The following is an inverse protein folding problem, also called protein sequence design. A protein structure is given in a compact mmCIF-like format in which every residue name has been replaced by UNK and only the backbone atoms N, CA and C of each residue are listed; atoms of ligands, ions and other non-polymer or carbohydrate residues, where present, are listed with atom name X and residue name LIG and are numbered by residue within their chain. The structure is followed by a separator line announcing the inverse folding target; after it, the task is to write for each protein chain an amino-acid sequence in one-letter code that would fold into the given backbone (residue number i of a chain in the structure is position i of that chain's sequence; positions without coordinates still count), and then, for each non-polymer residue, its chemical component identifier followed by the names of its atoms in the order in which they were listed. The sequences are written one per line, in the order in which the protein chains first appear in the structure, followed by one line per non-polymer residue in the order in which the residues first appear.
data_IF_519472469649
#
_entry.id   IF_519472469649
#
_cell.length_a   1.000
_cell.length_b   1.000
_cell.length_c   1.000
_cell.angle_alpha   90.00
_cell.angle_beta   90.00
_cell.angle_gamma   90.00
#
_symmetry.space_group_name_H-M   'P 1'
#
loop_
_entity.id
_entity.type
_entity.pdbx_description
1 polymer ?
#
# COMPACT_ATOMS: atom_id res chain seq x y z
N UNK A 1 -25.22 -5.50 -12.43
CA UNK A 1 -24.30 -4.99 -13.16
C UNK A 1 -25.06 -3.75 -13.43
N UNK A 2 -24.53 -2.64 -12.91
CA UNK A 2 -25.02 -1.06 -13.37
C UNK A 2 -23.94 0.08 -13.64
N UNK A 3 -24.41 1.43 -14.24
CA UNK A 3 -23.47 2.22 -14.46
C UNK A 3 -22.59 2.95 -13.38
N UNK A 4 -21.48 2.80 -13.74
CA UNK A 4 -20.24 3.01 -12.20
C UNK A 4 -19.87 4.66 -12.71
N UNK A 5 -20.34 5.92 -12.30
CA UNK A 5 -20.42 6.86 -13.24
C UNK A 5 -18.77 7.69 -12.59
N UNK A 6 -18.20 7.17 -11.70
CA UNK A 6 -17.10 7.78 -11.14
C UNK A 6 -15.77 6.22 -11.85
N UNK A 7 -16.30 5.59 -12.63
CA UNK A 7 -14.93 4.68 -13.38
C UNK A 7 -14.95 5.24 -14.78
N UNK A 8 -14.86 6.65 -14.89
CA UNK A 8 -14.71 7.82 -16.13
C UNK A 8 -13.26 8.33 -15.93
N UNK A 9 -12.44 7.80 -16.84
CA UNK A 9 -10.87 8.74 -16.98
C UNK A 9 -10.74 10.57 -16.69
N UNK A 10 -12.14 10.94 -16.72
CA UNK A 10 -12.29 12.11 -16.08
C UNK A 10 -13.30 12.51 -15.10
N UNK A 11 -13.03 11.43 -14.40
CA UNK A 11 -14.21 11.64 -13.49
C UNK A 11 -13.27 12.61 -12.20
N UNK A 12 -12.57 11.96 -11.27
CA UNK A 12 -11.34 12.23 -10.34
C UNK A 12 -10.10 11.81 -10.18
N UNK A 13 -9.34 12.26 -9.23
CA UNK A 13 -8.11 12.07 -8.91
C UNK A 13 -8.08 10.77 -7.97
N UNK A 14 -8.87 9.30 -8.11
CA UNK A 14 -9.30 8.51 -7.04
C UNK A 14 -9.89 6.96 -7.99
N UNK A 15 -9.55 6.28 -7.56
CA UNK A 15 -9.58 4.47 -7.53
C UNK A 15 -9.10 4.58 -9.44
N UNK A 16 -9.87 4.12 -10.13
CA UNK A 16 -9.22 4.43 -11.65
C UNK A 16 -8.92 5.25 -12.28
N UNK A 17 -9.33 6.51 -11.63
CA UNK A 17 -8.66 7.86 -12.42
C UNK A 17 -6.79 7.90 -11.43
N UNK A 18 -6.79 7.58 -10.33
CA UNK A 18 -5.53 7.34 -9.70
C UNK A 18 -4.77 6.60 -10.34
N UNK A 19 -5.27 5.21 -10.51
CA UNK A 19 -4.69 4.11 -10.84
C UNK A 19 -3.84 4.38 -12.85
N UNK A 20 -4.89 5.71 -12.91
CA UNK A 20 -4.18 5.94 -14.71
C UNK A 20 -3.21 6.72 -14.29
N UNK A 21 -2.83 7.43 -13.11
CA UNK A 21 -1.34 7.85 -13.35
C UNK A 21 -0.12 6.93 -13.43
N UNK A 22 -0.21 5.90 -12.82
CA UNK A 22 0.69 4.80 -12.68
C UNK A 22 0.60 3.97 -14.18
N UNK A 23 -0.45 3.78 -14.93
CA UNK A 23 -0.72 3.40 -16.09
C UNK A 23 -0.03 4.23 -17.29
N UNK A 24 -0.07 5.53 -17.20
CA UNK A 24 0.21 6.23 -18.12
C UNK A 24 1.65 7.13 -17.74
N UNK A 25 2.58 6.77 -16.32
CA UNK A 25 4.28 6.46 -15.76
C UNK A 25 4.74 4.99 -16.96
N UNK A 26 4.04 4.33 -16.95
CA UNK A 26 4.25 3.08 -17.36
C UNK A 26 4.63 2.89 -19.00
N UNK A 27 3.62 3.88 -19.31
CA UNK A 27 3.58 4.08 -21.05
C UNK A 27 4.45 4.79 -20.98
N UNK A 28 4.58 6.41 -20.72
CA UNK A 28 5.60 7.36 -20.84
C UNK A 28 6.99 6.72 -20.64
N UNK A 29 7.45 5.53 -19.93
CA UNK A 29 8.67 5.28 -19.93
C UNK A 29 8.77 3.99 -20.56
N UNK A 30 7.97 4.07 -21.51
CA UNK A 30 7.95 2.63 -22.51
C UNK A 30 7.63 0.80 -22.17
N UNK A 31 7.25 0.65 -20.32
CA UNK A 31 7.30 -0.31 -20.02
C UNK A 31 6.01 -0.64 -19.98
N UNK A 32 6.34 -2.27 -20.57
CA UNK A 32 5.32 -2.58 -21.02
C UNK A 32 4.60 -3.69 -19.79
N UNK A 33 3.69 -3.67 -19.49
CA UNK A 33 2.31 -4.02 -18.28
C UNK A 33 1.25 -4.84 -18.48
N UNK A 34 1.19 -6.07 -18.23
CA UNK A 34 -0.06 -6.89 -18.24
C UNK A 34 -1.09 -6.29 -17.32
N UNK A 35 -2.26 -6.29 -17.39
CA UNK A 35 -3.58 -5.57 -16.45
C UNK A 35 -4.32 -6.45 -16.26
N UNK A 36 -4.10 -7.24 -14.28
CA UNK A 36 -5.14 -7.96 -13.61
C UNK A 36 -6.36 -7.33 -12.73
N UNK A 37 -7.26 -7.69 -13.22
CA UNK A 37 -8.06 -7.13 -12.37
C UNK A 37 -8.33 -7.83 -10.55
N UNK A 38 -8.63 -7.38 -10.26
CA UNK A 38 -9.14 -7.89 -8.37
C UNK A 38 -9.69 -9.01 -8.62
N UNK A 39 -10.90 -9.25 -9.42
CA UNK A 39 -11.82 -10.65 -9.73
C UNK A 39 -11.02 -11.40 -10.63
N UNK A 40 -10.50 -11.08 -11.57
CA UNK A 40 -8.98 -11.99 -11.90
C UNK A 40 -8.33 -12.86 -11.30
N UNK A 41 -7.66 -11.97 -10.46
CA UNK A 41 -6.73 -12.51 -9.22
C UNK A 41 -7.55 -13.00 -7.82
N UNK A 42 -8.90 -12.88 -7.80
CA UNK A 42 -9.78 -13.57 -7.29
C UNK A 42 -10.09 -15.29 -7.70
N UNK A 43 -10.67 -15.05 -8.36
CA UNK A 43 -11.10 -16.61 -9.28
C UNK A 43 -9.19 -17.28 -9.66
N UNK A 44 -9.02 -17.19 -10.32
CA UNK A 44 -7.28 -18.03 -10.67
C UNK A 44 -6.36 -17.84 -9.55
N UNK A 45 -6.54 -17.08 -8.52
CA UNK A 45 -5.33 -17.32 -7.50
C UNK A 45 -4.19 -17.11 -7.79
N UNK A 46 -3.21 -17.93 -7.32
CA UNK A 46 -1.70 -17.44 -7.30
C UNK A 46 -1.18 -17.74 -8.70
N UNK A 47 -2.24 -18.90 -9.39
CA UNK A 47 -1.72 -18.93 -10.54
C UNK A 47 -1.45 -18.29 -11.88
N UNK A 48 -2.37 -17.27 -11.42
CA UNK A 48 -2.34 -16.04 -12.42
C UNK A 48 -0.96 -15.48 -12.30
N UNK A 49 -0.20 -15.20 -10.91
CA UNK A 49 0.58 -14.25 -10.73
C UNK A 49 1.82 -14.98 -10.80
N UNK A 50 1.81 -16.15 -10.88
CA UNK A 50 3.53 -17.48 -11.33
C UNK A 50 3.97 -16.89 -12.82
N UNK A 51 3.02 -16.39 -13.25
CA UNK A 51 3.68 -15.77 -14.80
C UNK A 51 4.53 -14.50 -14.32
N UNK A 52 4.34 -13.77 -13.57
CA UNK A 52 5.16 -12.42 -13.19
C UNK A 52 5.94 -12.89 -12.29
N UNK A 53 7.01 -11.68 -12.55
CA UNK A 53 8.28 -11.53 -11.55
C UNK A 53 7.84 -10.44 -10.46
N UNK A 54 6.95 -9.56 -10.61
CA UNK A 54 6.69 -8.19 -10.23
C UNK A 54 5.42 -8.19 -10.81
N UNK A 55 4.61 -7.80 -9.44
CA UNK A 55 2.85 -7.25 -9.21
C UNK A 55 3.30 -5.86 -8.35
N UNK A 56 2.50 -4.96 -9.36
CA UNK A 56 2.24 -3.47 -8.60
C UNK A 56 0.70 -3.23 -8.13
N UNK A 57 0.48 -2.83 -7.45
CA UNK A 57 -1.02 -2.41 -7.06
C UNK A 57 -1.36 -0.96 -7.73
N UNK A 58 -2.14 -0.85 -7.93
CA UNK A 58 -2.80 0.36 -7.66
C UNK A 58 -2.51 1.62 -6.79
N UNK A 59 -3.25 2.85 -6.61
CA UNK A 59 -2.76 3.79 -5.58
C UNK A 59 -3.70 3.14 -4.52
N UNK A 60 -4.78 2.69 -4.54
CA UNK A 60 -5.82 2.14 -3.32
C UNK A 60 -6.56 1.24 -3.40
N UNK A 61 -5.91 0.09 -3.13
CA UNK A 61 -5.68 -1.29 -3.22
C UNK A 61 -7.16 -1.59 -2.10
N UNK A 62 -8.10 -0.99 -1.46
CA UNK A 62 -8.56 -0.82 0.18
C UNK A 62 -9.24 -2.17 0.31
N UNK A 63 -9.54 -2.52 -0.43
CA UNK A 63 -10.59 -3.83 -0.68
C UNK A 63 -10.54 -5.67 -1.19
N UNK A 64 -10.31 -6.13 -0.40
CA UNK A 64 -9.74 -7.54 -0.64
C UNK A 64 -10.37 -8.53 -0.08
N UNK A 65 -10.31 -9.73 -1.12
CA UNK A 65 -10.96 -11.34 -0.48
C UNK A 65 -10.04 -12.34 -0.01
N UNK A 66 -9.83 -13.27 0.38
CA UNK A 66 -9.06 -14.22 1.05
C UNK A 66 -8.59 -14.90 -0.01
N UNK A 67 -8.95 -15.32 -1.40
CA UNK A 67 -8.36 -15.72 -1.74
C UNK A 67 -7.50 -14.79 -2.80
N UNK A 68 -7.62 -13.46 -3.17
CA UNK A 68 -6.71 -12.32 -3.63
C UNK A 68 -5.19 -12.10 -2.57
N UNK A 69 -5.54 -11.78 -0.81
CA UNK A 69 -4.62 -12.22 -0.04
C UNK A 69 -3.99 -13.62 0.48
N UNK A 70 -4.24 -15.14 0.10
CA UNK A 70 -3.37 -16.17 -0.29
C UNK A 70 -2.66 -16.32 -1.40
N UNK A 71 -3.12 -15.33 -2.44
CA UNK A 71 -2.78 -15.59 -4.02
C UNK A 71 -1.30 -14.45 -3.86
N UNK A 72 -1.80 -13.66 -2.74
CA UNK A 72 -0.51 -12.57 -3.05
C UNK A 72 0.79 -12.89 -1.89
N UNK A 73 0.14 -13.62 -0.95
CA UNK A 73 0.98 -14.12 0.03
C UNK A 73 1.87 -15.67 -0.59
N UNK A 74 1.52 -16.30 -1.72
CA UNK A 74 1.85 -17.41 -1.77
C UNK A 74 2.82 -16.71 -2.97
N UNK A 75 2.48 -15.91 -3.81
CA UNK A 75 3.39 -15.82 -4.75
C UNK A 75 4.63 -14.61 -3.99
N UNK A 76 4.58 -14.47 -2.84
CA UNK A 76 5.57 -13.14 -2.22
C UNK A 76 6.48 -14.38 -1.31
N UNK A 77 6.26 -15.79 -1.02
CA UNK A 77 6.50 -17.15 -0.26
C UNK A 77 7.55 -17.45 -1.91
N UNK A 78 6.97 -17.75 -3.12
CA UNK A 78 7.72 -18.18 -3.96
C UNK A 78 8.65 -17.49 -4.51
N UNK A 79 8.94 -15.93 -4.02
CA UNK A 79 10.13 -15.99 -4.63
C UNK A 79 9.30 -14.04 -5.59
N UNK A 80 8.19 -14.26 -6.04
CA UNK A 80 7.97 -13.25 -6.29
C UNK A 80 7.83 -11.68 -5.41
N UNK A 81 7.74 -10.97 -5.90
CA UNK A 81 7.93 -9.77 -5.71
C UNK A 81 6.97 -8.45 -5.45
N UNK A 82 6.61 -7.46 -5.20
CA UNK A 82 5.20 -6.67 -4.67
C UNK A 82 5.88 -5.60 -4.64
N UNK A 83 5.14 -4.56 -5.31
CA UNK A 83 5.66 -2.81 -4.84
C UNK A 83 4.05 -2.55 -4.96
N UNK A 84 3.62 -2.01 -3.55
CA UNK A 84 2.30 -1.69 -2.84
C UNK A 84 2.82 0.11 -2.93
N UNK A 85 1.93 0.64 -4.69
CA UNK A 85 1.77 1.67 -4.80
C UNK A 85 1.20 2.79 -3.84
N UNK A 86 0.67 2.48 -3.06
CA UNK A 86 -1.21 3.24 -2.50
C UNK A 86 -1.02 3.17 -1.01
N UNK A 87 -1.77 3.56 -0.47
CA UNK A 87 -1.91 3.80 0.73
C UNK A 87 -3.91 3.56 1.34
N UNK A 88 -3.96 2.81 2.34
CA UNK A 88 -4.91 2.01 2.81
C UNK A 88 -4.84 0.98 2.04
N UNK A 89 -4.41 0.05 2.18
CA UNK A 89 -4.20 -1.19 0.90
C UNK A 89 -4.93 -2.25 2.05
N UNK A 90 -5.81 -3.47 1.47
CA UNK A 90 -5.83 -4.67 2.05
C UNK A 90 -6.71 -4.41 3.59
N UNK A 91 -7.64 -3.28 3.33
CA UNK A 91 -8.02 -2.66 5.22
C UNK A 91 -9.34 -3.72 5.23
N UNK A 92 -10.20 -3.36 4.20
CA UNK A 92 -11.81 -4.50 3.85
C UNK A 92 -11.50 -5.74 3.81
N UNK A 93 -12.01 -6.40 4.13
CA UNK A 93 -12.46 -7.92 3.66
C UNK A 93 -13.71 -7.76 2.83
N UNK A 94 -13.72 -8.28 2.13
CA UNK A 94 -14.79 -8.86 0.82
C UNK A 94 -14.93 -9.70 0.48
N UNK A 95 -16.33 -10.48 -0.18
CA UNK A 95 -16.40 -11.54 -0.71
C UNK A 95 -17.30 -11.19 -2.30
N UNK A 96 -16.35 -12.21 -3.22
CA UNK A 96 -17.41 -12.60 -4.25
C UNK A 96 -18.87 -13.37 -4.40
N UNK A 97 -19.44 -12.99 -4.69
CA UNK A 97 -20.89 -14.02 -4.99
C UNK A 97 -20.58 -15.06 -5.90
N UNK A 98 -20.65 -16.05 -5.41
CA UNK A 98 -20.18 -17.77 -6.31
C UNK A 98 -21.05 -18.16 -7.15
N UNK A 99 -22.03 -17.07 -7.84
CA UNK A 99 -22.70 -17.66 -8.83
C UNK A 99 -23.08 -16.10 -9.61
N UNK A 100 -22.76 -15.33 -9.06
CA UNK A 100 -23.60 -13.59 -9.64
C UNK A 100 -22.46 -12.36 -9.67
N UNK A 101 -21.72 -13.15 -11.07
CA UNK A 101 -20.76 -11.99 -11.60
C UNK A 101 -20.97 -10.48 -11.15
N UNK A 102 -19.73 -10.10 -10.81
CA UNK A 102 -19.76 -8.45 -10.25
C UNK A 102 -20.42 -8.64 -9.18
N UNK A 103 -20.89 -9.07 -8.02
CA UNK A 103 -21.96 -8.67 -7.12
C UNK A 103 -20.43 -8.69 -6.29
N UNK A 104 -20.48 -7.98 -5.01
CA UNK A 104 -19.20 -7.92 -4.03
C UNK A 104 -19.54 -7.82 -2.83
N UNK A 105 -20.00 -8.26 -1.56
CA UNK A 105 -20.56 -7.83 -0.23
C UNK A 105 -18.90 -7.54 0.41
N UNK A 106 -19.27 -6.61 1.18
CA UNK A 106 -18.47 -5.76 2.37
C UNK A 106 -20.07 -5.98 3.61
N UNK A 107 -18.98 -6.05 4.91
CA UNK A 107 -19.78 -5.93 5.81
C UNK A 107 -19.09 -5.14 6.82
N UNK A 108 -19.20 -3.91 6.90
CA UNK A 108 -18.56 -2.68 7.84
C UNK A 108 -18.67 -3.18 9.39
N UNK A 109 -17.47 -4.19 9.60
CA UNK A 109 -17.55 -5.08 11.50
C UNK A 109 -17.33 -3.78 12.45
N UNK A 110 -16.92 -4.48 13.66
CA UNK A 110 -16.84 -3.71 14.99
C UNK A 110 -15.69 -2.57 14.52
N UNK A 111 -14.96 -2.79 13.91
CA UNK A 111 -13.92 -1.76 13.79
C UNK A 111 -13.62 -1.00 12.38
N UNK A 112 -13.06 0.26 12.28
CA UNK A 112 -12.25 0.75 11.26
C UNK A 112 -13.07 2.25 10.23
N UNK A 113 -12.22 2.80 9.80
CA UNK A 113 -13.21 3.97 8.82
C UNK A 113 -14.81 3.76 8.41
N UNK A 114 -15.72 3.52 8.94
CA UNK A 114 -16.85 3.13 8.50
C UNK A 114 -17.77 4.28 7.86
N UNK A 115 -18.22 4.37 6.72
CA UNK A 115 -19.47 5.44 6.62
C UNK A 115 -21.19 5.06 6.90
N UNK A 116 -20.58 3.65 7.62
CA UNK A 116 -22.19 3.25 8.37
C UNK A 116 -21.54 2.06 9.13
N UNK A 117 -22.25 1.76 10.35
CA UNK A 117 -22.06 0.59 11.23
C UNK A 117 -23.08 -0.47 10.82
N UNK A 118 -22.53 -1.55 10.38
CA UNK A 118 -23.34 -2.74 10.63
C UNK A 118 -24.14 -3.01 11.88
N UNK A 119 -25.41 -3.54 11.69
CA UNK A 119 -26.24 -4.28 13.05
C UNK A 119 -25.62 -4.99 14.06
N UNK A 120 -25.64 -4.94 15.15
CA UNK A 120 -25.07 -5.66 16.63
C UNK A 120 -25.84 -7.60 15.82
N UNK A 121 -24.69 -8.38 15.31
CA UNK A 121 -25.42 -9.87 15.18
C UNK A 121 -24.70 -10.01 13.70
N UNK A 122 -24.97 -8.84 12.66
CA UNK A 122 -24.98 -8.85 11.51
C UNK A 122 -23.67 -8.61 10.65
N UNK A 123 -22.59 -9.29 11.08
CA UNK A 123 -21.08 -9.10 10.82
C UNK A 123 -20.60 -10.17 9.87
N UNK A 124 -21.14 -11.06 9.95
CA UNK A 124 -21.10 -12.37 9.19
C UNK A 124 -21.31 -11.81 7.60
N UNK A 125 -20.13 -12.59 6.45
CA UNK A 125 -21.15 -12.13 5.15
C UNK A 125 -21.71 -13.47 4.89
N UNK A 126 -23.11 -12.47 4.42
CA UNK A 126 -24.06 -13.87 3.67
C UNK A 126 -23.78 -14.57 2.59
N UNK A 127 -22.57 -14.08 1.63
CA UNK A 127 -21.84 -14.78 0.69
C UNK A 127 -21.70 -16.26 1.08
N UNK A 128 -19.95 -16.20 2.00
CA UNK A 128 -19.00 -16.68 2.27
C UNK A 128 -19.65 -17.50 3.40
N UNK A 129 -20.17 -17.08 4.82
CA UNK A 129 -20.44 -17.07 6.01
C UNK A 129 -19.28 -16.63 7.08
N UNK A 130 -18.32 -16.09 6.05
CA UNK A 130 -17.37 -15.67 6.76
C UNK A 130 -17.11 -14.95 7.51
N UNK A 131 -16.15 -13.94 9.09
CA UNK A 131 -16.69 -12.67 9.66
C UNK A 131 -16.08 -11.62 8.89
N UNK A 132 -16.79 -10.63 8.89
CA UNK A 132 -16.30 -9.06 8.19
C UNK A 132 -15.52 -8.33 8.53
N UNK A 133 -15.54 -7.11 8.11
CA UNK A 133 -14.75 -5.95 8.37
C UNK A 133 -13.35 -6.35 8.83
N UNK A 134 -12.30 -5.58 9.14
CA UNK A 134 -11.32 -5.57 9.28
C UNK A 134 -10.05 -6.58 8.88
N UNK A 135 -9.32 -6.86 7.93
CA UNK A 135 -7.99 -8.01 8.13
C UNK A 135 -7.41 -8.03 9.62
N UNK A 136 -6.94 -6.78 10.03
CA UNK A 136 -6.59 -6.62 11.01
C UNK A 136 -6.93 -6.66 12.20
N UNK A 137 -8.57 -7.35 12.31
CA UNK A 137 -9.20 -7.98 13.54
C UNK A 137 -9.14 -9.71 12.91
N UNK A 138 -9.04 -9.98 12.24
CA UNK A 138 -9.01 -11.34 11.48
C UNK A 138 -7.38 -12.32 11.55
N UNK A 139 -6.76 -11.70 12.19
CA UNK A 139 -5.30 -11.98 12.29
C UNK A 139 -4.28 -12.07 10.82
N UNK A 140 -4.94 -11.19 10.05
CA UNK A 140 -4.38 -10.93 8.51
C UNK A 140 -3.99 -9.55 8.54
N UNK A 141 -3.19 -8.97 9.00
CA UNK A 141 -3.05 -7.47 9.56
C UNK A 141 -1.96 -6.68 8.50
N UNK A 142 -2.37 -6.15 7.96
CA UNK A 142 -1.58 -5.98 6.30
C UNK A 142 -0.30 -5.66 6.31
N UNK A 143 0.25 -4.71 7.54
CA UNK A 143 1.57 -4.46 7.66
C UNK A 143 2.28 -6.19 8.03
N UNK A 144 1.33 -7.15 7.82
CA UNK A 144 2.42 -8.28 7.78
C UNK A 144 2.73 -8.53 6.05
N UNK A 145 1.96 -8.40 4.92
CA UNK A 145 1.90 -8.96 4.32
C UNK A 145 2.56 -7.55 3.27
N UNK A 146 2.35 -6.16 3.12
CA UNK A 146 2.84 -5.09 2.76
C UNK A 146 3.88 -4.16 3.19
N UNK A 147 4.01 -5.03 4.97
CA UNK A 147 5.14 -4.11 5.55
C UNK A 147 4.45 -2.75 6.33
N UNK A 148 3.73 -2.39 5.84
CA UNK A 148 3.11 -0.93 6.40
C UNK A 148 1.79 -1.33 6.49
N UNK A 149 0.51 -0.56 7.16
CA UNK A 149 -0.84 -0.21 7.33
C UNK A 149 -1.49 0.83 7.76
N UNK A 150 -2.70 1.05 7.04
CA UNK A 150 -3.62 2.13 7.34
C UNK A 150 -3.13 2.84 8.30
N UNK A 151 -2.68 4.12 9.18
CA UNK A 151 -3.42 4.99 10.16
C UNK A 151 -3.41 6.22 10.42
N UNK A 152 -3.71 6.92 9.05
CA UNK A 152 -4.26 7.83 8.90
C UNK A 152 -4.95 8.73 6.92
N UNK A 153 -5.82 9.50 7.91
CA UNK A 153 -6.69 10.13 6.45
C UNK A 153 -6.82 11.57 6.44
N UNK A 154 -6.78 11.91 5.21
CA UNK A 154 -7.09 13.63 5.24
C UNK A 154 -6.74 13.96 3.62
N UNK A 155 -7.83 14.58 3.23
CA UNK A 155 -7.83 15.00 2.04
C UNK A 155 -7.88 16.64 1.40
N UNK A 156 -7.65 17.39 2.21
CA UNK A 156 -6.85 18.86 2.42
C UNK A 156 -5.42 19.03 1.42
N UNK A 157 -4.18 18.40 1.98
CA UNK A 157 -2.88 18.84 1.55
C UNK A 157 -2.24 17.56 1.74
N UNK A 158 -1.20 17.14 0.62
CA UNK A 158 -0.20 16.59 1.01
C UNK A 158 0.83 16.76 1.61
N UNK A 159 1.84 16.37 1.87
CA UNK A 159 3.33 16.43 2.05
C UNK A 159 4.27 16.01 1.40
N UNK A 160 5.61 15.80 2.19
CA UNK A 160 7.00 15.24 1.24
C UNK A 160 7.49 13.85 2.01
N UNK A 161 8.42 13.20 1.55
CA UNK A 161 9.27 12.50 2.45
C UNK A 161 10.53 12.91 2.88
N UNK A 162 11.29 12.70 3.98
CA UNK A 162 12.65 12.75 4.35
C UNK A 162 13.36 11.31 4.63
N UNK A 163 14.31 11.13 3.90
CA UNK A 163 15.42 10.18 4.37
C UNK A 163 15.34 9.63 5.56
N UNK A 164 15.15 8.39 6.41
CA UNK A 164 15.87 7.55 7.27
C UNK A 164 17.35 7.62 7.50
N UNK A 165 17.90 7.64 8.50
CA UNK A 165 19.31 7.00 8.60
C UNK A 165 19.65 5.79 7.89
N UNK A 166 18.09 4.96 8.11
CA UNK A 166 18.65 3.24 7.55
C UNK A 166 18.54 3.40 6.02
N UNK A 167 18.09 4.45 5.65
CA UNK A 167 18.21 4.66 3.72
C UNK A 167 19.82 4.21 3.28
N UNK A 168 20.63 4.37 4.29
CA UNK A 168 22.02 4.24 4.17
C UNK A 168 22.83 2.64 4.18
N UNK A 169 21.70 1.77 4.47
CA UNK A 169 21.55 0.37 3.98
C UNK A 169 21.82 -0.65 2.79
N UNK A 170 23.21 -0.92 2.55
CA UNK A 170 23.25 -1.51 1.13
C UNK A 170 22.57 -2.19 0.59
N UNK A 171 21.80 -2.71 1.65
CA UNK A 171 20.49 -3.43 0.99
C UNK A 171 19.30 -2.35 0.24
N UNK A 172 19.31 -1.75 0.07
CA UNK A 172 17.91 -0.36 -0.51
C UNK A 172 18.78 0.69 -0.58
N UNK A 173 21.03 0.64 -0.75
CA UNK A 173 20.95 1.62 -1.86
C UNK A 173 20.73 1.53 -2.98
N UNK A 174 20.23 0.99 -3.77
CA UNK A 174 19.63 0.96 -5.59
C UNK A 174 18.23 1.59 -5.32
N UNK A 175 17.29 1.88 -4.42
CA UNK A 175 16.27 2.70 -4.65
C UNK A 175 16.57 4.49 -4.72
N UNK A 176 17.83 4.70 -4.12
CA UNK A 176 18.29 5.83 -3.66
C UNK A 176 19.26 6.17 -5.17
N UNK A 177 19.90 5.14 -5.98
CA UNK A 177 20.48 5.63 -7.36
C UNK A 177 19.56 7.09 -8.42
N UNK A 178 20.98 7.41 -7.85
CA UNK A 178 20.85 8.64 -8.62
C UNK A 178 19.87 9.84 -8.33
N UNK A 179 19.55 9.55 -6.81
CA UNK A 179 18.50 11.01 -5.72
C UNK A 179 19.84 11.39 -4.76
N UNK A 180 19.56 12.49 -4.67
CA UNK A 180 20.07 13.29 -3.31
C UNK A 180 19.05 13.11 -1.98
N UNK A 181 20.01 12.29 -1.19
CA UNK A 181 19.80 12.18 0.24
C UNK A 181 19.29 13.39 0.98
N UNK A 182 20.04 14.40 0.91
CA UNK A 182 19.69 15.58 1.35
C UNK A 182 18.90 16.49 1.82
N UNK A 183 17.88 16.35 0.53
CA UNK A 183 16.77 17.07 -0.21
C UNK A 183 15.73 16.20 0.76
N UNK A 184 14.59 17.05 0.79
CA UNK A 184 13.16 16.42 0.66
C UNK A 184 12.78 16.12 -0.66
N UNK A 185 11.86 14.49 -0.68
CA UNK A 185 11.32 14.39 -2.10
C UNK A 185 9.71 13.90 -1.83
N UNK A 186 9.19 14.11 -3.11
CA UNK A 186 7.98 14.44 -3.15
C UNK A 186 6.66 15.22 -2.69
N UNK A 187 7.89 16.68 -2.76
CA UNK A 187 7.14 17.95 -2.02
C UNK A 187 6.41 18.55 -3.17
N UNK A 188 5.84 17.57 -4.08
CA UNK A 188 5.00 18.25 -5.07
C UNK A 188 3.82 16.76 -5.50
N UNK A 189 2.49 17.27 -6.31
CA UNK A 189 1.87 15.92 -6.62
C UNK A 189 0.53 16.56 -7.21
N UNK A 190 -0.26 16.20 -7.94
CA UNK A 190 -1.60 16.56 -8.44
C UNK A 190 -3.02 16.35 -7.07
N UNK A 191 -2.20 15.54 -6.42
CA UNK A 191 -2.97 15.65 -5.26
C UNK A 191 -2.61 16.39 -3.67
N UNK A 192 -3.33 17.64 -3.81
CA UNK A 192 -2.44 17.83 -2.46
C UNK A 192 -1.53 17.93 -2.64
N UNK A 193 -0.31 18.90 -3.37
CA UNK A 193 1.01 18.99 -3.67
C UNK A 193 2.17 18.50 -3.21
N UNK A 194 1.72 16.72 -2.83
CA UNK A 194 2.81 16.05 -2.33
C UNK A 194 2.59 14.67 -2.32
N UNK A 195 3.62 13.93 -2.16
CA UNK A 195 3.61 12.56 -2.55
C UNK A 195 2.80 11.81 -1.50
N UNK A 196 3.19 12.36 -0.12
CA UNK A 196 2.87 11.53 1.19
C UNK A 196 1.05 12.23 1.40
N UNK A 197 -0.06 12.20 0.97
CA UNK A 197 -1.18 12.48 1.05
C UNK A 197 -2.66 11.28 0.92
N UNK A 198 -4.01 12.18 0.98
CA UNK A 198 -4.95 11.22 1.56
C UNK A 198 -5.18 10.48 2.29
N UNK A 199 -4.18 9.29 2.51
CA UNK A 199 -4.33 8.30 3.29
C UNK A 199 -2.81 7.79 3.38
N UNK A 200 -2.52 7.52 4.42
CA UNK A 200 -1.38 7.02 4.71
C UNK A 200 -1.04 5.95 5.41
N UNK A 201 -0.21 4.88 5.58
CA UNK A 201 0.43 3.40 5.93
C UNK A 201 1.35 3.62 6.52
N UNK A 202 1.87 3.17 7.81
CA UNK A 202 2.98 3.20 8.61
C UNK A 202 3.28 1.98 8.90
N UNK A 203 4.74 1.64 9.61
CA UNK A 203 5.41 0.46 9.63
C UNK A 203 4.88 0.56 11.11
N UNK A 204 5.04 -0.89 11.19
CA UNK A 204 4.67 -1.09 12.92
C UNK A 204 5.08 -2.60 13.42
N UNK A 205 6.19 -2.63 13.95
CA UNK A 205 6.54 -3.82 14.85
C UNK A 205 5.09 -4.54 15.51
N UNK A 206 4.47 -3.83 16.41
CA UNK A 206 3.40 -4.13 17.27
C UNK A 206 2.39 -4.76 16.26
N UNK A 207 2.52 -4.62 14.72
CA UNK A 207 1.37 -4.98 13.96
C UNK A 207 1.52 -5.70 13.50
N UNK A 208 2.80 -6.69 13.46
CA UNK A 208 3.51 -7.49 13.04
C UNK A 208 4.42 -7.22 11.99
N UNK A 209 4.57 -5.85 11.18
CA UNK A 209 5.36 -5.43 10.38
C UNK A 209 6.82 -6.42 10.53
N UNK A 210 7.59 -6.73 9.01
CA UNK A 210 8.78 -7.65 9.22
C UNK A 210 9.90 -7.16 10.01
N UNK A 211 10.51 -7.52 11.06
CA UNK A 211 11.40 -7.09 11.80
C UNK A 211 12.70 -6.33 11.27
N UNK A 212 13.00 -7.34 10.14
CA UNK A 212 14.37 -6.71 9.32
C UNK A 212 14.20 -5.46 8.01
N UNK A 213 12.35 -5.56 8.37
CA UNK A 213 12.45 -4.16 7.44
C UNK A 213 13.01 -3.09 7.39
N UNK A 214 13.28 -2.80 6.48
CA UNK A 214 14.44 -0.83 6.32
C UNK A 214 12.95 -0.06 5.86
N UNK A 215 13.07 0.75 7.06
CA UNK A 215 12.00 2.23 6.75
C UNK A 215 13.50 2.67 5.76
N UNK A 216 12.89 3.30 4.65
CA UNK A 216 13.96 4.04 4.20
C UNK A 216 13.62 5.51 4.22
N UNK A 217 12.86 6.03 4.02
CA UNK A 217 11.71 7.31 4.51
C UNK A 217 10.38 7.32 5.38
N UNK A 218 10.68 8.71 5.81
CA UNK A 218 9.20 8.83 6.34
C UNK A 218 8.48 9.95 6.36
N UNK A 219 7.08 10.30 5.89
CA UNK A 219 6.75 11.66 5.45
C UNK A 219 6.61 12.41 7.07
N UNK A 220 6.42 13.69 6.60
CA UNK A 220 6.74 14.88 8.25
C UNK A 220 6.03 15.86 7.53
N UNK A 221 5.36 17.09 8.79
CA UNK A 221 4.69 17.74 8.49
C UNK A 221 3.25 17.89 7.78
N UNK A 222 2.72 17.30 8.62
CA UNK A 222 1.05 16.55 8.12
C UNK A 222 0.08 17.53 8.90
N UNK A 223 -1.02 18.41 8.60
CA UNK A 223 -1.72 18.92 9.31
C UNK A 223 -2.32 18.18 10.27
N UNK A 224 -3.47 19.19 11.38
CA UNK A 224 -4.45 18.63 11.97
C UNK A 224 -5.81 17.62 10.90
N UNK A 225 -5.48 18.27 9.76
CA UNK A 225 -6.97 17.68 8.87
C UNK A 225 -6.60 16.45 8.72
N UNK A 226 -5.02 16.17 8.49
CA UNK A 226 -4.54 14.27 8.80
C UNK A 226 -4.71 13.28 9.82
N UNK A 227 -5.90 12.86 10.03
CA UNK A 227 -6.11 11.97 11.42
C UNK A 227 -6.21 11.01 11.39
N UNK A 228 -5.81 10.37 12.73
CA UNK A 228 -5.50 8.69 12.64
C UNK A 228 -6.78 8.40 12.46
N UNK A 229 -6.51 6.81 12.36
CA UNK A 229 -7.71 6.12 11.52
C UNK A 229 -8.43 5.56 13.16
N UNK A 230 -9.83 5.24 13.01
CA UNK A 230 -10.57 4.81 14.21
C UNK A 230 -9.69 3.43 14.75
N UNK A 231 -8.79 2.78 14.59
CA UNK A 231 -8.20 1.41 15.48
C UNK A 231 -6.87 1.97 15.89
N UNK A 232 -6.70 3.00 15.43
CA UNK A 232 -5.75 3.25 15.99
C UNK A 232 -5.22 4.65 17.80
N UNK A 233 -7.11 4.56 17.83
CA UNK A 233 -7.29 5.15 18.81
C UNK A 233 -8.21 4.30 19.68
N UNK A 234 -6.88 4.08 21.24
CA UNK A 234 -6.99 3.13 22.04
C UNK A 234 -7.80 4.32 23.08
N UNK A 235 -7.83 5.05 23.39
CA UNK A 235 -8.09 5.96 24.39
C UNK A 235 -8.81 7.66 23.56
N UNK A 236 -9.85 7.70 24.26
CA UNK A 236 -10.31 9.11 23.78
C UNK A 236 -9.31 10.08 23.89
N UNK A 237 -8.24 10.72 23.31
CA UNK A 237 -7.55 11.87 23.54
C UNK A 237 -7.62 12.79 22.38
N UNK A 238 -7.36 14.18 22.44
CA UNK A 238 -7.52 15.63 21.73
C UNK A 238 -6.22 15.40 20.54
N UNK A 239 -4.78 14.26 21.04
CA UNK A 239 -3.59 14.41 20.15
C UNK A 239 -3.66 13.69 18.80
N UNK A 240 -4.88 13.34 17.98
CA UNK A 240 -5.20 12.40 16.95
C UNK A 240 -5.17 13.13 15.93
N UNK A 241 -4.68 14.62 15.39
CA UNK A 241 -4.19 15.22 14.07
C UNK A 241 -3.40 15.23 14.06
N UNK A 242 -2.03 15.80 12.54
CA UNK A 242 -0.66 15.40 12.51
C UNK A 242 0.38 16.12 12.50
N UNK A 243 -0.30 17.44 13.23
CA UNK A 243 0.88 18.51 13.69
C UNK A 243 1.50 17.94 15.21
N UNK A 244 0.83 16.98 15.85
CA UNK A 244 1.59 16.57 17.38
C UNK A 244 1.59 15.13 17.40
N UNK A 245 0.73 14.32 16.52
CA UNK A 245 1.23 13.02 16.56
C UNK A 245 1.72 12.28 15.66
N UNK A 246 3.04 11.81 15.86
CA UNK A 246 4.19 11.17 15.47
C UNK A 246 3.27 9.56 14.64
N UNK A 247 2.65 9.46 14.76
CA UNK A 247 1.93 8.14 14.13
C UNK A 247 0.86 8.67 12.84
N UNK A 248 1.01 9.76 12.76
CA UNK A 248 0.21 10.21 11.47
C UNK A 248 1.38 10.48 10.26
N UNK A 249 1.66 9.57 9.73
CA UNK A 249 2.66 9.52 8.84
C UNK A 249 2.73 8.34 8.10
N UNK A 250 3.23 8.70 7.07
CA UNK A 250 3.70 7.38 5.95
C UNK A 250 4.83 6.81 5.87
N UNK A 251 4.84 5.56 5.54
CA UNK A 251 6.61 5.22 5.90
C UNK A 251 6.74 3.91 4.26
N UNK A 252 7.95 4.96 4.11
CA UNK A 252 8.49 4.10 2.60
C UNK A 252 9.52 2.53 3.12
N UNK A 253 8.96 1.68 2.72
CA UNK A 253 9.51 0.15 3.63
C UNK A 253 9.81 -0.27 2.16
N UNK A 254 11.12 -1.23 2.60
CA UNK A 254 11.44 -2.45 1.72
C UNK A 254 11.78 -3.66 2.96
N UNK A 255 11.22 -4.50 2.26
CA UNK A 255 11.62 -6.18 3.25
C UNK A 255 11.65 -7.26 2.13
N UNK A 256 12.68 -8.23 2.06
CA UNK A 256 12.98 -9.24 1.53
C UNK A 256 12.09 -10.75 1.83
N UNK A 257 11.73 -11.42 1.34
CA UNK A 257 10.72 -12.76 1.49
C UNK A 257 11.54 -13.95 1.49
N UNK A 258 10.97 -15.11 2.59
CA UNK A 258 11.72 -15.97 2.27
C UNK A 258 11.90 -16.88 1.26
N UNK A 259 11.32 -17.07 -0.10
CA UNK A 259 11.28 -17.33 -1.25
C UNK A 259 12.55 -16.45 -2.15
N UNK A 260 13.19 -15.80 -1.71
CA UNK A 260 13.89 -15.01 -2.86
C UNK A 260 13.75 -13.83 -3.20
N UNK A 261 12.28 -13.28 -2.90
CA UNK A 261 11.00 -12.04 -3.33
C UNK A 261 11.28 -10.92 -2.60
N UNK A 262 10.81 -10.02 -2.30
CA UNK A 262 10.73 -8.97 -1.53
C UNK A 262 8.99 -8.29 -2.17
N UNK A 263 9.45 -7.07 -0.78
CA UNK A 263 8.26 -6.22 -0.98
C UNK A 263 8.79 -4.56 -0.83
N UNK A 264 8.19 -3.68 -1.50
CA UNK A 264 8.70 -2.27 -1.56
C UNK A 264 7.31 -1.74 -1.63
N UNK A 265 6.79 -0.65 -0.41
CA UNK A 265 5.76 -0.18 0.04
C UNK A 265 5.76 1.35 0.02
N UNK A 266 4.89 2.18 -0.10
CA UNK A 266 5.40 3.56 0.00
C UNK A 266 4.05 3.90 1.04
N UNK A 267 3.23 3.32 1.22
CA UNK A 267 1.79 3.56 2.15
C UNK A 267 1.57 5.41 1.81
N UNK A 268 1.25 5.23 0.86
CA UNK A 268 0.51 6.72 0.26
C UNK A 268 -0.17 6.81 -1.13
N UNK A 269 -1.81 7.16 -0.72
CA UNK A 269 -2.15 7.37 -1.94
C UNK A 269 -2.00 8.53 -3.27
N UNK A 270 -1.42 9.70 -2.60
CA UNK A 270 -0.82 10.39 -3.62
C UNK A 270 0.56 10.08 -4.26
N UNK A 271 1.04 9.06 -4.01
CA UNK A 271 2.30 8.58 -4.53
C UNK A 271 2.08 8.74 -6.26
N UNK A 272 1.21 7.61 -6.32
CA UNK A 272 0.95 7.74 -7.71
C UNK A 272 0.55 8.72 -8.41
N UNK A 273 -0.07 9.83 -7.91
CA UNK A 273 -0.71 10.94 -8.32
C UNK A 273 0.64 12.14 -9.10
N UNK A 274 1.88 11.84 -8.23
CA UNK A 274 2.89 12.95 -7.95
C UNK A 274 4.35 12.29 -9.41
N UNK A 275 3.92 10.96 -9.84
CA UNK A 275 4.81 10.23 -11.17
C UNK A 275 4.95 11.28 -12.37
N UNK A 276 3.58 11.85 -12.72
CA UNK A 276 3.52 12.70 -13.87
C UNK A 276 4.26 14.54 -13.98
N UNK A 277 4.68 14.79 -12.59
CA UNK A 277 5.08 16.05 -12.27
C UNK A 277 6.23 15.68 -12.60
N UNK A 278 6.47 17.21 -13.67
CA UNK A 278 7.83 17.37 -14.77
C UNK A 278 8.39 16.85 -15.86
N UNK A 279 7.28 15.98 -16.54
CA UNK A 279 7.51 15.44 -17.49
C UNK A 279 7.90 14.48 -16.78
N UNK A 280 7.71 13.61 -15.70
CA UNK A 280 8.31 12.01 -14.74
C UNK A 280 9.63 11.97 -15.08
N UNK A 281 10.29 12.67 -14.55
CA UNK A 281 11.86 13.50 -14.37
C UNK A 281 11.52 14.17 -12.95
N UNK A 282 11.56 13.36 -12.27
CA UNK A 282 11.41 13.78 -10.43
C UNK A 282 11.52 12.51 -9.15
N UNK A 283 11.87 12.94 -8.10
CA UNK A 283 12.56 11.64 -7.71
C UNK A 283 11.34 10.64 -7.39
N UNK A 284 10.31 11.15 -6.99
CA UNK A 284 9.05 9.89 -6.74
C UNK A 284 9.04 8.76 -8.23
N UNK A 285 9.41 9.31 -9.11
CA UNK A 285 9.28 8.35 -10.80
C UNK A 285 10.62 8.01 -10.77
N UNK A 286 11.54 8.51 -10.31
CA UNK A 286 12.94 7.95 -10.07
C UNK A 286 13.29 6.81 -9.34
N UNK A 287 12.74 6.83 -8.08
CA UNK A 287 12.57 5.95 -7.30
C UNK A 287 11.55 4.76 -7.55
N UNK A 288 10.32 4.99 -7.91
CA UNK A 288 9.81 3.88 -8.25
C UNK A 288 9.95 3.02 -9.86
N UNK A 289 10.87 3.62 -10.54
CA UNK A 289 11.75 3.15 -11.89
C UNK A 289 13.15 2.32 -11.20
N UNK A 290 13.58 2.66 -10.38
CA UNK A 290 14.84 1.99 -9.54
C UNK A 290 14.36 0.67 -8.82
N UNK A 291 13.34 0.48 -8.08
CA UNK A 291 12.79 -0.34 -7.48
C UNK A 291 12.04 -1.26 -8.42
N UNK A 292 11.42 -1.12 -9.47
CA UNK A 292 10.84 -1.75 -10.75
C UNK A 292 12.17 -2.44 -11.25
N UNK A 293 13.13 -1.86 -11.79
CA UNK A 293 14.73 -2.36 -12.47
C UNK A 293 14.72 -3.58 -11.88
N UNK A 294 15.38 -3.40 -10.56
CA UNK A 294 15.83 -4.11 -9.65
C UNK A 294 14.71 -5.11 -9.12
N UNK A 295 13.41 -5.44 -9.17
CA UNK A 295 12.47 -5.77 -8.78
C UNK A 295 12.07 -6.93 -10.50
N UNK A 296 12.53 -6.76 -11.30
CA UNK A 296 12.85 -7.05 -12.94
C UNK A 296 13.83 -8.09 -12.78
N UNK A 297 15.01 -7.61 -12.44
CA UNK A 297 16.35 -8.61 -12.50
C UNK A 297 15.78 -10.03 -11.43
N UNK A 298 16.39 -11.26 -12.49
CA UNK A 298 15.96 -12.09 -11.63
C UNK A 298 17.31 -12.73 -11.06
N UNK A 299 18.17 -11.91 -10.32
CA UNK A 299 19.05 -12.22 -9.00
C UNK A 299 17.94 -11.99 -7.45
N UNK A 300 17.94 -13.07 -7.29
CA UNK A 300 17.03 -12.99 -6.18
C UNK A 300 17.80 -11.94 -4.75
N UNK A 301 16.53 -11.73 -3.78
CA UNK A 301 16.64 -11.39 -2.62
C UNK A 301 17.14 -11.87 -1.77
N UNK A 302 18.61 -10.96 -1.06
CA UNK A 302 18.71 -12.65 0.33
C UNK A 302 18.39 -12.31 1.64
N UNK A 303 17.60 -12.85 2.32
CA UNK A 303 16.99 -12.78 3.56
C UNK A 303 18.25 -12.39 4.65
N UNK A 304 18.43 -11.26 5.14
CA UNK A 304 19.22 -10.47 5.88
C UNK A 304 19.80 -11.67 7.37
N UNK A 305 20.75 -12.46 7.47
CA UNK A 305 21.44 -13.12 8.38
C UNK A 305 20.69 -12.22 9.82
N UNK A 306 19.91 -13.32 10.65
CA UNK A 306 19.68 -12.30 11.83
C UNK A 306 20.19 -12.01 12.37
N UNK A 307 20.09 -10.75 13.13
CA UNK A 307 21.02 -10.02 13.59
C UNK A 307 21.10 -11.02 15.62
N UNK A 308 22.47 -11.20 16.10
CA UNK A 308 22.54 -12.09 17.24
C UNK A 308 21.49 -11.45 18.17
N UNK A 309 20.21 -11.75 19.09
CA UNK A 309 19.71 -11.29 19.82
C UNK A 309 20.90 -10.83 20.92
N UNK A 310 20.05 -9.65 21.64
CA UNK A 310 20.92 -8.96 22.69
C UNK A 310 21.16 -9.99 23.64
N UNK A 311 22.07 -10.52 23.61
CA UNK A 311 22.63 -11.15 25.03
C UNK A 311 22.25 -10.23 26.74
N UNK A 312 20.98 -10.80 27.42
CA UNK A 312 20.56 -10.51 28.44
C UNK A 312 20.31 -8.97 28.75
#
# INVERSE_FOLDING_TARGET
MRPILNMSPNAKYWAFGGDGYLTGWLDALGINADVITDEDLHNEGESLLAHYRVVLTGCHPEYVSLAIWEALKTHLSRGGRLMYLGGNGFYWRTAFHPTLPGLIEVRRAEDGSRAWSAEPGEYFMSTTGEYGGLWRRQDRIPNQLLGVGFCAQGFQSGSYYQWSPKSSDPRVEFISKDISRDCLFGNYGLAGNGAAGQELDRYDPQLRSPQHAVVIASSTNHTDYMVLAKEEIGAMHWMIGGSENRNVRSDIVFFETAGGGAVFSVGSISWCMSLPINGYDNDVSRVTRNVLERFRDPAPFLLPSAAPLPSG
#
